data_IF_921421083847
#
_entry.id   IF_921421083847
#
_cell.length_a   1.000
_cell.length_b   1.000
_cell.length_c   1.000
_cell.angle_alpha   90.00
_cell.angle_beta   90.00
_cell.angle_gamma   90.00
#
_symmetry.space_group_name_H-M   'P 1'
#
loop_
_entity.id
_entity.type
_entity.pdbx_description
1 polymer ?
#
# COMPACT_ATOMS: atom_id res chain seq x y z
N UNK A 1 17.97 1.15 10.98
CA UNK A 1 16.75 1.14 10.68
C UNK A 1 15.99 0.71 11.60
N UNK A 2 14.81 1.42 12.06
CA UNK A 2 14.18 0.62 12.99
C UNK A 2 13.21 -0.07 11.63
N UNK A 3 12.98 -1.62 12.08
CA UNK A 3 11.84 -2.35 11.11
C UNK A 3 10.71 -2.54 12.62
N UNK A 4 9.59 -1.38 12.33
CA UNK A 4 8.50 -1.58 13.27
C UNK A 4 7.90 -2.81 12.76
N UNK A 5 7.38 -4.12 13.55
CA UNK A 5 6.52 -4.80 13.48
C UNK A 5 4.93 -4.64 13.76
N UNK A 6 3.98 -4.46 12.61
CA UNK A 6 2.51 -4.47 13.36
C UNK A 6 1.91 -5.30 13.25
N UNK A 7 0.95 -5.71 14.33
CA UNK A 7 0.27 -6.79 13.91
C UNK A 7 -0.87 -6.77 12.94
N UNK A 8 -1.39 -7.78 12.10
CA UNK A 8 -1.95 -7.43 10.74
C UNK A 8 -3.11 -7.27 11.26
N UNK A 9 -3.37 -7.51 12.21
CA UNK A 9 -5.72 -6.99 12.82
C UNK A 9 -5.28 -5.70 13.70
N UNK A 10 -5.44 -4.81 12.73
CA UNK A 10 -6.07 -3.46 13.16
C UNK A 10 -7.59 -3.81 13.18
N UNK A 11 -8.24 -3.31 14.56
CA UNK A 11 -9.91 -4.11 14.30
C UNK A 11 -10.35 -2.76 13.50
N UNK A 12 -10.98 -3.53 12.65
CA UNK A 12 -11.83 -2.41 11.39
C UNK A 12 -12.94 -0.85 12.19
N UNK A 13 -12.86 -1.65 13.44
CA UNK A 13 -13.37 0.13 14.25
C UNK A 13 -12.44 1.60 14.38
N UNK A 14 -10.93 1.01 14.35
CA UNK A 14 -10.03 2.26 14.44
C UNK A 14 -8.54 1.92 13.61
N UNK A 15 -8.66 2.61 12.73
CA UNK A 15 -6.59 2.90 12.51
C UNK A 15 -6.21 3.69 13.46
N UNK A 16 -5.05 2.86 14.23
CA UNK A 16 -4.96 3.82 15.32
C UNK A 16 -4.38 5.06 14.70
N UNK A 17 -5.10 6.13 15.70
CA UNK A 17 -4.91 7.63 15.61
C UNK A 17 -3.39 7.55 14.97
N UNK A 18 -2.12 7.13 16.15
CA UNK A 18 -0.88 7.96 15.53
C UNK A 18 -0.11 6.85 14.76
N UNK A 19 -0.90 5.86 14.08
CA UNK A 19 -0.80 5.72 12.44
C UNK A 19 -0.85 6.35 11.57
N UNK A 20 -2.33 6.99 11.61
CA UNK A 20 -2.69 7.72 10.70
C UNK A 20 -2.25 9.38 10.69
N UNK A 21 -1.59 9.88 11.34
CA UNK A 21 -0.65 10.99 12.38
C UNK A 21 0.62 10.78 11.41
N UNK A 22 0.89 9.84 11.61
CA UNK A 22 2.22 9.40 10.25
C UNK A 22 2.00 9.14 9.34
N UNK A 23 1.01 8.42 8.91
CA UNK A 23 0.68 8.56 7.15
C UNK A 23 0.48 9.43 6.40
N UNK A 24 0.14 10.95 7.67
CA UNK A 24 -0.20 12.32 6.94
C UNK A 24 1.15 12.97 6.77
N UNK A 25 2.61 12.65 7.43
CA UNK A 25 4.00 13.25 7.16
C UNK A 25 4.90 12.84 5.76
N UNK A 26 5.12 14.00 5.32
CA UNK A 26 5.69 14.30 4.35
C UNK A 26 7.21 12.90 4.29
N UNK A 27 7.35 11.73 3.96
CA UNK A 27 8.32 11.00 3.77
C UNK A 27 7.57 9.59 3.05
N UNK A 28 9.03 9.04 2.51
CA UNK A 28 8.70 7.34 1.90
C UNK A 28 8.33 6.48 2.61
N UNK A 29 7.40 6.15 2.92
CA UNK A 29 6.74 4.70 4.01
C UNK A 29 6.25 2.90 3.16
N UNK A 30 6.62 2.30 4.28
CA UNK A 30 7.02 0.87 3.16
C UNK A 30 6.08 0.20 4.23
N UNK A 31 4.90 -0.68 3.56
CA UNK A 31 4.34 -2.07 4.29
C UNK A 31 4.44 -3.07 3.68
N UNK A 32 5.07 -4.25 4.28
CA UNK A 32 5.76 -5.00 3.75
C UNK A 32 5.03 -6.44 4.50
N UNK A 33 5.64 -7.76 3.34
CA UNK A 33 4.99 -9.28 4.28
C UNK A 33 5.00 -10.13 2.97
N UNK A 34 4.86 -11.05 3.99
CA UNK A 34 4.54 -12.74 2.82
C UNK A 34 3.22 -12.23 1.82
N UNK A 35 2.51 -11.24 2.11
CA UNK A 35 1.30 -10.95 1.80
C UNK A 35 1.42 -9.45 0.95
N UNK A 36 0.35 -8.88 0.07
CA UNK A 36 0.62 -7.75 0.24
C UNK A 36 -0.48 -7.14 1.46
N UNK A 37 0.24 -6.02 1.85
CA UNK A 37 -0.71 -5.56 3.29
C UNK A 37 -2.10 -4.86 2.79
N UNK A 38 -2.98 -5.13 1.87
CA UNK A 38 -3.62 -4.35 0.75
C UNK A 38 -5.13 -4.01 1.94
N UNK A 39 -5.52 -5.20 3.03
CA UNK A 39 -6.38 -4.96 3.94
C UNK A 39 -6.17 -3.51 5.41
N UNK A 40 -5.12 -3.69 5.33
CA UNK A 40 -4.35 -2.65 6.28
C UNK A 40 -4.14 -1.45 5.44
N UNK A 41 -3.75 -1.08 4.38
CA UNK A 41 -3.69 0.26 3.43
C UNK A 41 -5.06 0.47 3.35
N UNK A 42 -5.65 -0.16 2.63
CA UNK A 42 -7.58 0.13 2.13
C UNK A 42 -7.82 0.31 3.42
N UNK A 43 -8.11 -0.17 4.69
CA UNK A 43 -8.43 0.50 6.01
C UNK A 43 -7.55 2.34 6.51
N UNK A 44 -6.21 1.88 6.28
CA UNK A 44 -6.02 3.66 6.50
C UNK A 44 -6.32 4.08 5.63
N UNK A 45 -6.07 4.16 4.32
CA UNK A 45 -6.90 5.19 3.34
C UNK A 45 -8.38 5.27 2.80
N UNK A 46 -8.88 4.56 3.53
CA UNK A 46 -10.71 5.08 3.81
C UNK A 46 -10.59 5.71 4.89
N UNK A 47 -10.18 5.61 6.50
CA UNK A 47 -10.28 6.21 6.97
C UNK A 47 -10.00 8.01 6.73
N UNK A 48 -8.54 8.01 6.03
CA UNK A 48 -8.24 8.97 5.71
C UNK A 48 -9.13 10.01 4.93
N UNK A 49 -9.60 9.34 3.82
CA UNK A 49 -11.01 9.89 2.71
C UNK A 49 -11.46 10.33 4.00
N UNK A 50 -11.98 9.75 4.85
CA UNK A 50 -14.08 9.59 5.55
C UNK A 50 -13.63 11.13 6.70
N UNK A 51 -12.19 11.05 6.45
CA UNK A 51 -11.47 12.35 7.80
C UNK A 51 -11.47 13.60 6.53
N UNK A 52 -11.88 13.48 5.48
CA UNK A 52 -12.07 14.40 4.35
C UNK A 52 -10.61 14.46 3.33
N UNK A 53 -9.66 14.03 3.55
CA UNK A 53 -8.42 13.95 2.79
C UNK A 53 -8.92 13.54 1.21
N UNK A 54 -8.03 14.03 0.22
CA UNK A 54 -8.08 13.62 -1.07
C UNK A 54 -6.59 12.74 -1.34
N UNK A 55 -6.78 11.65 -1.64
CA UNK A 55 -6.26 10.86 -1.91
C UNK A 55 -5.79 10.40 -3.61
N UNK A 56 -4.55 9.90 -3.70
CA UNK A 56 -4.19 9.43 -4.86
C UNK A 56 -3.50 7.74 -4.68
N UNK A 57 -3.84 7.32 -5.66
CA UNK A 57 -4.04 5.71 -5.60
C UNK A 57 -2.91 4.95 -7.21
N UNK A 58 -1.88 4.35 -7.21
CA UNK A 58 -1.25 3.63 -7.64
C UNK A 58 -1.64 2.12 -7.23
N UNK A 59 -2.25 1.40 -8.65
CA UNK A 59 -2.51 0.17 -7.99
C UNK A 59 -1.87 -0.87 -9.12
N UNK A 60 -0.73 -1.46 -8.58
CA UNK A 60 0.23 -2.40 -9.76
C UNK A 60 -0.16 -3.26 -9.67
N UNK A 61 -1.28 -4.55 -8.58
CA UNK A 61 -1.29 -5.66 -8.31
C UNK A 61 -2.90 -6.13 -8.67
N UNK A 62 -4.23 -4.80 -9.26
CA UNK A 62 -5.37 -4.76 -9.17
C UNK A 62 -5.89 -5.33 -7.69
N UNK A 63 -4.97 -4.50 -6.67
CA UNK A 63 -5.94 -4.76 -4.86
C UNK A 63 -6.60 -3.65 -4.56
N UNK A 64 -6.88 -2.90 -5.36
CA UNK A 64 -8.34 -1.92 -4.49
C UNK A 64 -9.82 -2.43 -5.34
N UNK A 65 -9.72 -2.65 -3.72
CA UNK A 65 -11.20 -3.27 -3.93
C UNK A 65 -12.16 -1.77 -3.36
N UNK A 66 -13.37 -1.18 -4.40
CA UNK A 66 -13.87 0.17 -4.28
C UNK A 66 -15.60 -0.79 -2.93
N UNK A 67 -15.49 -1.87 -3.01
CA UNK A 67 -16.65 -2.66 -2.36
C UNK A 67 -16.25 -2.55 -1.21
N UNK A 68 -15.06 -3.27 -0.60
CA UNK A 68 -14.27 -3.16 0.67
C UNK A 68 -14.18 -1.64 1.08
N UNK A 69 -14.00 -0.65 0.81
CA UNK A 69 -13.84 0.93 0.89
C UNK A 69 -15.07 1.20 1.59
N UNK A 70 -16.16 1.32 0.52
CA UNK A 70 -17.62 1.63 0.69
C UNK A 70 -18.01 0.41 2.14
N UNK A 71 -17.60 -0.37 2.15
CA UNK A 71 -18.90 -1.16 3.20
C UNK A 71 -17.72 -1.08 4.99
N UNK A 72 -16.26 -0.58 4.48
CA UNK A 72 -15.67 0.03 5.54
C UNK A 72 -16.13 0.97 5.75
N UNK A 73 -16.08 2.36 5.09
CA UNK A 73 -16.98 3.49 4.92
C UNK A 73 -18.26 3.88 5.60
N UNK A 74 -19.41 2.48 5.68
CA UNK A 74 -20.51 2.70 6.49
C UNK A 74 -20.08 1.77 7.59
N UNK A 75 -19.17 1.39 8.25
CA UNK A 75 -18.64 1.24 9.68
C UNK A 75 -17.95 2.18 10.50
N UNK A 76 -17.49 3.14 9.30
CA UNK A 76 -17.03 4.29 10.08
C UNK A 76 -18.29 5.18 10.98
N UNK A 77 -18.14 5.50 12.02
CA UNK A 77 -19.22 6.62 12.36
C UNK A 77 -18.03 7.78 12.89
N UNK A 78 -18.82 9.09 12.10
CA UNK A 78 -18.28 10.40 13.08
C UNK A 78 -19.03 10.72 14.16
N UNK A 79 -19.14 10.26 15.18
CA UNK A 79 -19.54 10.33 17.08
C UNK A 79 -21.18 10.32 16.87
N UNK A 80 -21.69 10.87 15.57
CA UNK A 80 -23.18 10.75 15.53
C UNK A 80 -23.81 10.20 14.26
N UNK A 81 -22.97 10.33 13.10
CA UNK A 81 -23.15 10.55 11.50
C UNK A 81 -22.65 9.59 11.10
N UNK A 82 -23.43 8.71 9.75
CA UNK A 82 -22.87 7.74 9.61
C UNK A 82 -22.37 8.27 7.96
N UNK A 83 -20.64 7.64 7.99
CA UNK A 83 -20.15 8.56 6.33
C UNK A 83 -20.68 7.93 5.72
N UNK A 84 -20.95 8.58 4.19
CA UNK A 84 -21.13 8.56 3.25
C UNK A 84 -19.85 7.77 2.33
N UNK A 85 -20.39 6.66 1.93
CA UNK A 85 -19.05 5.81 1.03
C UNK A 85 -19.36 6.63 -0.10
N UNK A 86 -20.07 7.54 -0.89
CA UNK A 86 -20.25 7.86 -1.99
C UNK A 86 -19.16 9.19 -1.74
N UNK A 87 -18.97 10.41 -0.63
CA UNK A 87 -18.10 11.39 -0.45
C UNK A 87 -16.59 10.80 0.15
N UNK A 88 -16.53 9.17 0.37
CA UNK A 88 -14.98 8.66 0.56
C UNK A 88 -14.96 8.07 -0.65
N UNK A 89 -15.38 7.33 -1.00
CA UNK A 89 -14.85 7.45 -2.82
C UNK A 89 -14.72 8.47 -3.84
N UNK A 90 -15.35 9.65 -3.79
CA UNK A 90 -15.70 10.85 -4.70
C UNK A 90 -13.77 11.47 -3.73
N UNK A 91 -13.19 11.31 -3.06
CA UNK A 91 -11.87 11.76 -3.02
C UNK A 91 -10.71 10.93 -3.01
N UNK A 92 -10.72 9.70 -3.98
CA UNK A 92 -10.17 8.57 -4.04
C UNK A 92 -9.97 8.98 -5.63
N UNK A 93 -8.73 8.90 -6.00
CA UNK A 93 -8.32 9.13 -7.30
C UNK A 93 -7.46 7.90 -7.83
N UNK A 94 -7.95 7.38 -8.32
CA UNK A 94 -7.60 5.66 -8.45
C UNK A 94 -6.75 5.68 -10.19
N UNK A 95 -5.41 5.32 -9.78
CA UNK A 95 -4.41 5.11 -11.56
C UNK A 95 -4.21 3.53 -11.40
N UNK A 96 -4.47 2.37 -12.60
CA UNK A 96 -4.29 1.15 -12.24
C UNK A 96 -2.54 0.82 -13.44
N UNK A 97 -1.75 0.18 -12.82
CA UNK A 97 -0.85 -0.27 -13.78
C UNK A 97 -0.67 -1.88 -13.85
N UNK A 98 -0.48 -2.26 -14.87
CA UNK A 98 -0.30 -3.41 -15.02
C UNK A 98 0.86 -4.54 -15.26
N UNK A 99 1.46 -3.10 -15.83
CA UNK A 99 3.39 -3.65 -16.03
C UNK A 99 3.71 -3.21 -14.55
N UNK A 100 4.96 -3.02 -15.38
CA UNK A 100 6.72 -2.47 -14.51
C UNK A 100 6.77 -0.94 -14.93
N UNK A 101 6.38 -0.98 -16.28
CA UNK A 101 6.66 0.25 -17.13
C UNK A 101 5.88 1.35 -16.74
N UNK A 102 4.01 0.68 -17.10
CA UNK A 102 2.88 1.71 -16.80
C UNK A 102 3.21 2.29 -15.15
N UNK A 103 3.51 1.20 -14.17
CA UNK A 103 4.01 2.28 -13.04
C UNK A 103 4.67 3.09 -12.81
N UNK A 104 6.04 3.03 -13.24
CA UNK A 104 6.88 3.55 -13.58
C UNK A 104 6.62 4.78 -14.27
N UNK A 105 5.94 4.81 -15.13
CA UNK A 105 5.50 6.32 -16.02
C UNK A 105 4.86 7.41 -15.22
N UNK A 106 3.74 6.20 -14.48
CA UNK A 106 2.85 7.03 -13.60
C UNK A 106 3.37 7.36 -12.70
N UNK A 107 4.72 6.98 -11.77
CA UNK A 107 5.19 7.58 -10.89
C UNK A 107 6.36 8.39 -11.41
N UNK A 108 6.52 8.23 -12.46
CA UNK A 108 7.48 9.41 -13.16
C UNK A 108 6.95 11.01 -13.69
N UNK A 109 5.34 10.74 -14.06
CA UNK A 109 4.67 11.61 -14.62
C UNK A 109 4.10 12.32 -13.31
N UNK A 110 3.77 11.87 -12.40
CA UNK A 110 2.94 12.38 -11.32
C UNK A 110 3.71 14.14 -10.41
N UNK A 111 2.64 14.81 -10.46
CA UNK A 111 2.97 15.72 -10.13
C UNK A 111 3.04 15.91 -8.61
N UNK A 112 4.61 16.37 -8.12
CA UNK A 112 4.58 16.55 -6.80
C UNK A 112 3.31 17.57 -5.70
N UNK A 113 3.14 17.15 -4.63
CA UNK A 113 1.75 17.13 -4.06
C UNK A 113 1.51 17.11 -2.72
N UNK A 114 0.96 17.83 -1.83
CA UNK A 114 0.64 17.38 -0.07
C UNK A 114 -0.58 16.36 -0.08
N UNK A 115 -0.98 15.46 -1.15
CA UNK A 115 -2.17 14.75 -1.09
C UNK A 115 -1.53 13.29 -0.95
N UNK A 116 -2.10 12.33 -0.03
CA UNK A 116 -1.13 11.61 0.51
C UNK A 116 -1.04 10.35 -1.41
N UNK A 117 -0.35 9.53 -1.37
CA UNK A 117 0.13 8.85 -2.00
C UNK A 117 0.10 7.42 -2.15
N UNK A 118 -0.68 6.22 -2.38
CA UNK A 118 -0.39 4.89 -2.01
C UNK A 118 -0.69 4.43 -3.19
N UNK A 119 0.60 3.52 -2.86
CA UNK A 119 1.10 2.50 -4.34
C UNK A 119 1.07 0.98 -3.95
N UNK A 120 -0.43 0.43 -3.89
CA UNK A 120 -0.54 -0.80 -3.93
C UNK A 120 -0.11 -1.97 -5.16
N UNK A 121 0.93 -2.79 -4.11
CA UNK A 121 1.05 -4.33 -4.66
C UNK A 121 1.85 -3.59 -5.68
N UNK A 122 3.17 -2.36 -5.22
CA UNK A 122 4.14 -1.70 -6.03
C UNK A 122 5.20 -2.91 -6.81
N UNK A 123 6.02 -3.79 -5.82
CA UNK A 123 6.57 -4.90 -6.83
C UNK A 123 6.11 -6.34 -7.43
N UNK A 124 4.46 -6.32 -6.99
CA UNK A 124 4.07 -7.12 -8.17
C UNK A 124 4.02 -7.50 -9.76
N UNK A 125 4.34 -6.39 -10.06
CA UNK A 125 4.30 -6.21 -11.65
C UNK A 125 5.79 -5.94 -11.87
N UNK A 126 6.75 -6.00 -11.01
CA UNK A 126 8.46 -6.21 -11.06
C UNK A 126 8.37 -7.34 -10.86
N UNK A 127 7.57 -8.38 -10.43
CA UNK A 127 7.92 -9.95 -10.35
C UNK A 127 7.74 -10.72 -11.43
N UNK A 128 7.55 -9.91 -12.30
CA UNK A 128 7.07 -10.78 -13.92
C UNK A 128 8.16 -11.00 -14.26
N UNK A 129 8.60 -12.25 -14.61
CA UNK A 129 9.86 -13.04 -14.94
C UNK A 129 9.67 -13.30 -16.50
N UNK A 130 8.66 -12.41 -17.17
CA UNK A 130 9.32 -11.93 -18.06
C UNK A 130 10.12 -10.93 -18.87
N UNK A 131 9.77 -9.91 -18.12
CA UNK A 131 10.91 -8.67 -18.13
C UNK A 131 12.23 -9.18 -17.07
N UNK A 132 13.70 -9.19 -17.97
CA UNK A 132 15.05 -9.01 -17.18
C UNK A 132 15.45 -8.82 -15.63
N UNK A 133 15.61 -9.19 -14.88
CA UNK A 133 15.76 -8.85 -13.87
C UNK A 133 16.64 -7.42 -13.29
N UNK A 134 17.96 -7.16 -14.63
CA UNK A 134 18.58 -6.28 -14.79
C UNK A 134 17.81 -5.10 -15.08
N UNK A 135 16.70 -5.10 -16.04
CA UNK A 135 15.59 -4.24 -16.11
C UNK A 135 14.85 -3.57 -15.22
N UNK A 136 13.81 -4.81 -14.86
CA UNK A 136 13.47 -4.66 -13.48
C UNK A 136 13.71 -3.97 -12.59
N UNK A 137 15.12 -4.38 -12.05
CA UNK A 137 15.99 -3.62 -11.14
C UNK A 137 16.76 -2.10 -11.27
N UNK A 138 16.96 -1.75 -12.89
CA UNK A 138 16.99 -0.73 -13.20
C UNK A 138 16.23 0.53 -12.84
N UNK A 139 15.16 -0.17 -14.04
CA UNK A 139 13.24 0.44 -13.80
C UNK A 139 13.35 0.98 -12.60
N UNK A 140 13.13 -0.24 -11.40
CA UNK A 140 13.19 0.12 -9.96
C UNK A 140 13.58 1.25 -8.99
N UNK A 141 14.94 1.31 -8.86
CA UNK A 141 16.18 2.68 -9.04
C UNK A 141 15.24 3.72 -9.55
N UNK A 142 14.85 3.91 -10.71
CA UNK A 142 14.25 4.77 -11.37
C UNK A 142 13.03 5.38 -10.12
N UNK A 143 12.04 4.32 -10.20
CA UNK A 143 11.11 4.55 -9.38
C UNK A 143 11.15 5.14 -8.62
N UNK A 144 12.20 4.44 -7.50
CA UNK A 144 12.31 5.06 -6.20
C UNK A 144 12.88 6.10 -5.99
N UNK A 145 13.73 6.70 -7.25
CA UNK A 145 14.01 8.17 -7.04
C UNK A 145 12.81 8.88 -7.24
N UNK A 146 11.86 8.69 -8.31
CA UNK A 146 10.90 9.54 -8.20
C UNK A 146 9.68 9.72 -6.66
N UNK A 147 9.62 8.13 -5.80
CA UNK A 147 8.78 8.08 -4.96
C UNK A 147 9.43 8.94 -3.84
N UNK A 148 11.27 9.42 -3.83
CA UNK A 148 11.33 10.06 -2.99
C UNK A 148 11.24 12.09 -3.48
N UNK A 149 11.09 11.82 -4.71
CA UNK A 149 11.16 13.36 -5.40
C UNK A 149 9.55 13.51 -4.42
N UNK A 150 8.67 12.59 -4.88
CA UNK A 150 7.28 13.20 -4.56
C UNK A 150 6.83 12.50 -2.69
N UNK A 151 7.58 12.16 -2.17
CA UNK A 151 8.14 12.10 -0.68
C UNK A 151 8.35 13.28 0.03
N UNK A 152 9.04 14.27 -0.44
CA UNK A 152 9.47 15.43 -0.32
C UNK A 152 8.81 16.87 -0.11
N UNK A 153 7.26 16.37 -0.87
CA UNK A 153 6.11 17.62 -0.77
C UNK A 153 5.07 16.91 -0.21
N UNK A 154 4.92 15.26 0.02
CA UNK A 154 3.50 14.87 0.34
C UNK A 154 4.18 13.41 1.04
N UNK A 155 2.97 12.88 1.46
CA UNK A 155 3.50 11.01 2.19
C UNK A 155 3.16 10.50 1.16
N UNK A 156 4.19 9.36 1.00
CA UNK A 156 4.38 8.73 -0.38
C UNK A 156 4.09 7.19 0.45
N UNK A 157 2.96 6.67 0.72
CA UNK A 157 2.79 5.09 0.89
C UNK A 157 2.85 3.77 0.15
N UNK A 158 3.50 3.01 0.56
CA UNK A 158 4.12 1.77 -0.85
C UNK A 158 3.51 0.71 0.05
N UNK A 159 2.67 -0.30 -0.49
CA UNK A 159 2.61 -1.85 -0.34
C UNK A 159 3.10 -2.63 -1.34
N UNK A 160 3.93 -4.02 -0.36
CA UNK A 160 4.59 -4.90 -1.07
C UNK A 160 4.78 -5.98 -0.79
N UNK A 161 4.87 -7.25 -1.62
CA UNK A 161 4.94 -8.61 -0.86
C UNK A 161 6.18 -8.73 -1.22
N UNK A 162 6.63 -9.87 -0.15
CA UNK A 162 7.70 -10.88 -0.68
C UNK A 162 7.99 -11.36 -2.23
N UNK A 163 8.71 -11.87 -2.76
CA UNK A 163 8.83 -12.38 -4.24
C UNK A 163 8.38 -13.96 -3.64
N UNK A 164 7.79 -14.78 -4.70
CA UNK A 164 7.01 -16.27 -4.43
C UNK A 164 8.72 -16.86 -4.39
N UNK A 165 8.81 -18.03 -3.59
CA UNK A 165 10.10 -18.49 -3.59
C UNK A 165 10.90 -18.62 -4.58
N UNK A 166 9.84 -19.45 -5.95
CA UNK A 166 10.55 -19.67 -6.87
C UNK A 166 11.78 -18.72 -7.45
N UNK A 167 11.46 -17.31 -7.32
CA UNK A 167 12.23 -15.92 -7.33
C UNK A 167 13.08 -16.10 -6.91
N UNK A 168 13.67 -16.41 -6.11
CA UNK A 168 14.79 -16.04 -4.84
C UNK A 168 15.55 -14.81 -5.56
N UNK A 169 15.76 -14.73 -6.87
CA UNK A 169 16.90 -13.42 -7.28
C UNK A 169 16.06 -12.03 -7.16
N UNK A 170 15.29 -12.44 -7.23
CA UNK A 170 13.87 -10.94 -7.00
C UNK A 170 13.48 -10.16 -5.51
N UNK A 171 14.32 -10.76 -4.92
CA UNK A 171 14.59 -10.40 -3.34
C UNK A 171 15.20 -9.29 -3.27
N UNK A 172 16.55 -8.90 -4.13
CA UNK A 172 17.14 -7.87 -4.48
C UNK A 172 16.09 -6.36 -4.56
N UNK A 173 15.11 -6.30 -5.41
CA UNK A 173 14.32 -5.48 -5.50
C UNK A 173 13.35 -5.23 -4.02
N UNK A 174 12.91 -5.86 -3.37
CA UNK A 174 12.27 -5.56 -2.06
C UNK A 174 13.96 -5.25 -0.90
N UNK A 175 14.62 -5.67 -0.93
CA UNK A 175 15.77 -5.26 -0.72
C UNK A 175 16.43 -3.67 -1.00
N UNK A 176 16.10 -3.18 -2.13
CA UNK A 176 16.78 -1.92 -2.57
C UNK A 176 15.24 -1.03 -2.02
N UNK A 177 13.83 -1.62 -1.79
CA UNK A 177 12.94 -0.41 -1.75
C UNK A 177 12.91 -0.33 -0.26
N UNK A 178 13.06 -1.35 0.34
CA UNK A 178 13.10 -1.33 1.95
C UNK A 178 14.38 -0.19 2.77
N UNK A 179 15.72 -0.20 1.48
CA UNK A 179 16.49 0.14 2.28
C UNK A 179 16.66 1.95 1.51
N UNK A 180 15.48 2.16 0.95
CA UNK A 180 15.26 3.48 0.45
C UNK A 180 14.09 4.51 0.87
N UNK A 181 13.02 3.13 1.65
CA UNK A 181 11.75 4.11 2.50
C UNK A 181 12.49 4.46 3.94
N UNK A 182 12.04 5.49 4.20
CA UNK A 182 12.56 6.63 5.37
C UNK A 182 12.14 5.61 6.55
N UNK A 183 10.80 5.16 6.68
CA UNK A 183 10.26 3.61 7.49
C UNK A 183 9.71 2.61 6.65
N UNK A 184 10.08 1.61 7.20
CA UNK A 184 9.65 0.15 7.01
C UNK A 184 8.78 -0.54 8.15
N UNK A 185 7.73 -1.21 7.99
CA UNK A 185 6.88 -2.50 8.72
C UNK A 185 6.78 -3.68 7.77
N UNK A 186 7.09 -4.07 8.95
CA UNK A 186 6.60 -5.63 8.40
C UNK A 186 5.36 -6.05 9.05
N UNK A 187 4.88 -6.25 8.29
CA UNK A 187 3.20 -7.00 8.70
C UNK A 187 3.03 -8.87 8.43
N UNK A 188 3.08 -9.05 9.40
CA UNK A 188 2.45 -10.33 9.72
C UNK A 188 1.33 -10.79 10.06
N UNK A 189 0.66 -11.65 9.11
CA UNK A 189 -0.24 -12.05 9.88
C UNK A 189 -0.39 -13.19 11.02
N UNK A 190 -1.10 -13.34 11.85
CA UNK A 190 -1.70 -14.12 12.89
C UNK A 190 -1.67 -15.59 12.62
N UNK A 191 -0.29 -16.43 13.11
CA UNK A 191 -1.05 -17.96 12.64
C UNK A 191 -2.34 -18.68 13.08
N UNK A 192 -2.97 -17.91 13.91
CA UNK A 192 -4.52 -18.38 14.74
C UNK A 192 -5.48 -18.13 13.57
N UNK A 193 -5.03 -17.27 11.89
CA UNK A 193 -6.03 -17.24 11.14
C UNK A 193 -6.13 -18.59 10.60
N UNK A 194 -4.32 -19.03 9.43
CA UNK A 194 -4.28 -20.43 9.30
C UNK A 194 -5.31 -21.35 9.83
N UNK A 195 -5.59 -21.69 10.80
CA UNK A 195 -6.29 -22.87 11.55
C UNK A 195 -8.27 -23.22 11.29
N UNK A 196 -8.74 -21.57 11.01
CA UNK A 196 -10.08 -21.25 11.32
C UNK A 196 -10.61 -21.71 9.36
N UNK A 197 -9.60 -21.74 8.30
CA UNK A 197 -9.42 -21.82 7.15
C UNK A 197 -9.86 -23.21 6.67
N UNK A 198 -9.63 -24.18 7.53
CA UNK A 198 -9.80 -25.89 7.24
C UNK A 198 -11.31 -26.37 7.64
N UNK A 199 -12.29 -26.71 6.41
CA UNK A 199 -13.41 -26.90 6.54
C UNK A 199 -13.48 -28.13 7.05
N UNK A 200 -14.38 -28.59 8.44
CA UNK A 200 -14.27 -29.97 8.68
C UNK A 200 -14.75 -30.23 8.21
N UNK A 201 -14.61 -31.48 6.95
CA UNK A 201 -15.41 -32.64 6.38
C UNK A 201 -16.16 -33.60 7.23
N UNK A 202 -17.11 -33.03 7.33
CA UNK A 202 -18.12 -34.63 8.64
C UNK A 202 -18.87 -35.22 6.89
#
# INVERSE_FOLDING_TARGET
>A
MQQHIIPTSLPAESADPLLLERLLQPRLMLFWGAHTPTHTLLTALTTLAAQGHSLRIFDGGNRFDGYYVARLARQLRDRTTAIDPYAVLSRIRLSRAFTCFQIAELIENTAPGPDPLFVLDFLGTFYDESVPLRDSERLLLTCITHLKRLASYGPVIVGAREPRSLVKERWILLDHLQLAADSAWLIRIPEASEAALQPRLI
#
